data_IF_856491433868
#
_entry.id   IF_856491433868
#
_cell.length_a   1.000
_cell.length_b   1.000
_cell.length_c   1.000
_cell.angle_alpha   90.00
_cell.angle_beta   90.00
_cell.angle_gamma   90.00
#
_symmetry.space_group_name_H-M   'P 1'
#
loop_
_entity.id
_entity.type
_entity.pdbx_description
1 polymer ?
#
# COMPACT_ATOMS: atom_id res chain seq x y z
N UNK A 1 21.73 25.78 1.03
CA UNK A 1 21.73 24.94 0.03
C UNK A 1 21.22 23.37 0.17
N UNK A 2 22.59 22.87 0.62
CA UNK A 2 22.53 21.35 1.14
C UNK A 2 21.64 20.89 2.24
N UNK A 3 20.82 21.55 3.43
CA UNK A 3 19.79 21.49 4.16
C UNK A 3 18.61 21.21 3.38
N UNK A 4 18.19 21.92 2.29
CA UNK A 4 16.54 21.72 1.59
C UNK A 4 16.70 20.06 0.74
N UNK A 5 17.91 20.22 -0.02
CA UNK A 5 18.40 18.75 -0.91
C UNK A 5 18.31 17.57 -0.13
N UNK A 6 18.77 17.45 1.59
CA UNK A 6 18.23 16.36 2.59
C UNK A 6 17.47 15.91 2.52
N UNK A 7 16.16 17.38 3.24
CA UNK A 7 14.87 17.51 3.43
C UNK A 7 14.19 16.72 1.94
N UNK A 8 14.50 17.00 0.71
CA UNK A 8 13.78 16.88 -0.09
C UNK A 8 14.20 14.99 -0.71
N UNK A 9 15.63 14.47 0.06
CA UNK A 9 16.00 12.86 -0.04
C UNK A 9 15.24 12.19 0.91
N UNK A 10 15.29 12.61 2.02
CA UNK A 10 14.59 12.03 3.11
C UNK A 10 12.96 12.27 3.39
N UNK A 11 12.71 13.38 2.68
CA UNK A 11 10.97 13.46 1.99
C UNK A 11 10.67 11.96 1.22
N UNK A 12 11.57 11.99 -0.14
CA UNK A 12 11.77 11.22 -1.22
C UNK A 12 11.68 9.47 -0.37
N UNK A 13 12.53 9.10 0.24
CA UNK A 13 12.70 8.09 0.92
C UNK A 13 11.63 7.67 2.19
N UNK A 14 11.22 8.40 2.54
CA UNK A 14 9.98 8.12 3.71
C UNK A 14 8.59 7.66 2.68
N UNK A 15 8.61 8.35 1.79
CA UNK A 15 7.26 7.79 0.32
C UNK A 15 7.71 6.37 -0.11
N UNK A 16 8.65 6.66 -1.06
CA UNK A 16 9.17 5.70 -1.85
C UNK A 16 10.08 4.36 -1.53
N UNK A 17 10.48 4.28 -0.23
CA UNK A 17 11.58 3.71 -0.03
C UNK A 17 10.78 2.09 0.85
N UNK A 18 11.14 1.61 -0.31
CA UNK A 18 10.35 -0.28 -0.26
C UNK A 18 10.09 -0.24 1.17
N UNK A 19 11.41 -0.24 2.66
CA UNK A 19 11.82 -0.51 3.38
C UNK A 19 10.98 0.57 4.61
N UNK A 20 10.69 1.52 4.08
CA UNK A 20 9.90 2.65 5.42
C UNK A 20 8.46 2.75 4.81
N UNK A 21 7.93 2.76 3.68
CA UNK A 21 6.90 2.81 3.55
C UNK A 21 5.61 1.91 4.22
N UNK A 22 4.55 2.71 4.77
CA UNK A 22 3.30 2.07 4.96
C UNK A 22 3.56 0.56 4.48
N UNK A 23 3.17 0.40 3.27
CA UNK A 23 3.14 -0.69 2.37
C UNK A 23 3.97 -1.71 2.47
N UNK A 24 5.29 -1.30 3.47
CA UNK A 24 6.77 -2.70 3.71
C UNK A 24 6.07 -3.57 3.96
N UNK A 25 5.05 -4.21 4.13
CA UNK A 25 4.80 -5.44 5.08
C UNK A 25 4.08 -6.68 3.86
N UNK A 26 4.27 -5.66 2.59
CA UNK A 26 3.97 -6.56 1.41
C UNK A 26 5.66 -7.17 0.88
N UNK A 27 5.23 -8.77 0.75
CA UNK A 27 6.44 -9.37 0.51
C UNK A 27 7.33 -9.44 -0.87
N UNK A 28 6.39 -8.49 -1.68
CA UNK A 28 6.12 -8.29 -2.54
C UNK A 28 6.48 -6.66 -3.46
N UNK A 29 7.90 -6.37 -3.92
CA UNK A 29 8.22 -5.10 -4.47
C UNK A 29 7.38 -4.61 -5.60
N UNK A 30 7.21 -5.58 -6.65
CA UNK A 30 6.57 -5.13 -7.35
C UNK A 30 4.97 -4.73 -7.41
N UNK A 31 4.30 -5.13 -6.01
CA UNK A 31 3.06 -5.12 -6.03
C UNK A 31 2.85 -3.97 -4.85
N UNK A 32 4.38 -3.45 -3.95
CA UNK A 32 3.97 -2.69 -3.36
C UNK A 32 4.10 -1.03 -4.31
N UNK A 33 4.91 -1.24 -5.34
CA UNK A 33 5.30 -0.15 -6.57
C UNK A 33 4.01 -0.11 -7.17
N UNK A 34 3.27 -1.16 -7.11
CA UNK A 34 2.03 -0.99 -8.01
C UNK A 34 0.80 -0.44 -7.41
N UNK A 35 0.61 -0.55 -6.05
CA UNK A 35 -0.50 0.11 -4.71
C UNK A 35 0.16 1.41 -4.72
N UNK A 36 1.60 1.75 -4.70
CA UNK A 36 1.94 2.99 -4.54
C UNK A 36 1.47 4.01 -5.53
N UNK A 37 1.16 3.56 -6.85
CA UNK A 37 0.98 3.83 -8.13
C UNK A 37 -0.72 4.27 -8.15
N UNK A 38 -1.39 3.19 -7.80
CA UNK A 38 -3.02 3.52 -7.96
C UNK A 38 -3.16 4.44 -6.54
N UNK A 39 -2.31 4.63 -5.75
CA UNK A 39 -2.73 5.36 -4.64
C UNK A 39 -2.37 6.96 -5.32
N UNK A 40 -1.10 7.17 -5.94
CA UNK A 40 -1.17 8.40 -6.60
C UNK A 40 -2.05 8.88 -7.30
N UNK A 41 -2.59 8.20 -8.74
CA UNK A 41 -3.64 8.13 -9.76
C UNK A 41 -4.91 8.56 -8.35
N UNK A 42 -5.75 7.37 -8.03
CA UNK A 42 -6.61 8.20 -6.89
C UNK A 42 -6.68 9.17 -6.33
N UNK A 43 -5.42 10.29 -5.48
CA UNK A 43 -5.15 11.35 -5.25
C UNK A 43 -5.50 12.49 -5.74
N UNK A 44 -4.52 12.08 -7.53
CA UNK A 44 -4.74 12.90 -8.54
C UNK A 44 -6.11 13.05 -9.40
N UNK A 45 -7.04 12.24 -9.02
CA UNK A 45 -8.49 12.04 -9.40
C UNK A 45 -9.11 13.38 -8.25
N UNK A 46 -8.99 12.71 -7.12
CA UNK A 46 -9.90 12.95 -5.87
C UNK A 46 -9.18 14.65 -6.11
N UNK A 47 -8.08 15.13 -5.93
CA UNK A 47 -7.89 16.49 -5.92
C UNK A 47 -8.22 17.67 -7.14
N UNK A 48 -8.58 16.47 -8.16
CA UNK A 48 -8.83 17.26 -9.71
C UNK A 48 -10.27 17.49 -9.22
N UNK A 49 -10.85 16.32 -9.09
CA UNK A 49 -12.37 16.47 -8.54
C UNK A 49 -12.89 17.85 -7.30
N UNK A 50 -11.96 17.68 -6.29
CA UNK A 50 -12.13 18.83 -5.48
C UNK A 50 -11.76 19.97 -5.57
N UNK A 51 -10.82 20.23 -6.69
CA UNK A 51 -10.78 21.81 -6.85
C UNK A 51 -11.56 22.04 -8.40
N UNK A 52 -12.48 21.03 -8.91
CA UNK A 52 -13.41 21.81 -9.92
C UNK A 52 -14.48 21.69 -9.10
N UNK A 53 -14.71 21.10 -7.96
CA UNK A 53 -16.24 21.19 -7.56
C UNK A 53 -15.83 22.34 -6.32
N UNK A 54 -14.74 23.17 -5.93
CA UNK A 54 -14.63 23.66 -5.51
C UNK A 54 -14.57 25.00 -6.10
N UNK A 55 -14.14 25.19 -7.38
CA UNK A 55 -13.97 26.65 -8.16
C UNK A 55 -15.43 26.59 -8.68
N UNK A 56 -16.65 25.54 -8.38
CA UNK A 56 -17.69 26.38 -9.24
C UNK A 56 -19.06 26.00 -8.25
N UNK A 57 -18.79 25.44 -7.12
CA UNK A 57 -19.88 25.88 -6.12
C UNK A 57 -19.12 26.66 -4.44
N UNK A 58 -17.35 26.86 -5.14
CA UNK A 58 -16.83 27.70 -3.88
C UNK A 58 -16.82 27.40 -2.56
N UNK A 59 -17.43 28.18 -1.07
CA UNK A 59 -18.01 27.67 -0.12
C UNK A 59 -18.28 26.69 0.14
N UNK A 60 -19.35 26.53 -0.34
CA UNK A 60 -20.43 25.39 -0.70
C UNK A 60 -20.45 24.28 -1.19
N UNK A 61 -19.01 23.77 -1.10
CA UNK A 61 -18.22 22.41 -1.99
C UNK A 61 -18.30 21.56 -0.53
N UNK A 62 -19.41 21.62 -0.03
CA UNK A 62 -19.27 20.47 1.05
C UNK A 62 -18.99 19.07 0.19
N UNK A 63 -19.64 18.55 -0.74
CA UNK A 63 -19.50 17.23 -1.91
C UNK A 63 -18.46 17.21 -2.20
N UNK A 64 -17.46 18.09 -2.30
CA UNK A 64 -15.69 17.98 -2.39
C UNK A 64 -14.64 17.41 -1.68
N UNK A 65 -15.18 18.45 -0.15
CA UNK A 65 -14.51 18.33 0.92
C UNK A 65 -14.87 16.76 1.57
N UNK A 66 -15.92 16.12 0.98
CA UNK A 66 -16.48 15.05 1.76
C UNK A 66 -15.59 13.75 0.37
N UNK A 67 -15.44 13.86 -0.25
CA UNK A 67 -14.48 13.09 -1.50
C UNK A 67 -13.39 13.17 -0.65
N UNK A 68 -12.47 14.05 -0.46
CA UNK A 68 -11.47 14.36 0.48
C UNK A 68 -11.11 13.70 1.32
N UNK A 69 -12.04 13.62 2.44
CA UNK A 69 -12.24 12.91 3.72
C UNK A 69 -12.41 11.31 3.86
N UNK A 70 -13.47 10.65 2.16
CA UNK A 70 -13.62 8.91 2.19
C UNK A 70 -12.10 8.65 1.18
N UNK A 71 -11.72 9.57 0.43
CA UNK A 71 -10.17 9.11 0.30
C UNK A 71 -9.17 8.76 1.28
N UNK A 72 -9.43 9.83 2.19
CA UNK A 72 -7.86 9.74 3.63
C UNK A 72 -8.46 8.35 4.42
N UNK A 73 -9.49 8.17 4.14
CA UNK A 73 -9.85 6.86 4.86
C UNK A 73 -9.93 5.36 4.00
N UNK A 74 -10.01 5.67 3.44
CA UNK A 74 -9.69 4.43 2.07
C UNK A 74 -8.25 4.28 2.17
N UNK A 75 -7.46 5.21 2.22
CA UNK A 75 -5.43 4.78 1.96
C UNK A 75 -5.37 4.74 3.63
N UNK A 76 -6.12 5.41 4.73
CA UNK A 76 -6.25 4.57 6.28
C UNK A 76 -6.25 3.30 6.33
N UNK A 77 -7.16 2.75 5.42
CA UNK A 77 -7.55 1.78 5.49
C UNK A 77 -6.48 0.78 4.81
N UNK A 78 -6.42 1.03 3.62
CA UNK A 78 -5.11 0.25 2.90
C UNK A 78 -4.39 -0.17 3.63
N UNK A 79 -3.35 0.90 4.35
CA UNK A 79 -2.37 0.57 4.96
C UNK A 79 -2.28 -0.15 6.15
N UNK A 80 -3.50 0.15 7.18
CA UNK A 80 -4.25 -1.18 8.36
C UNK A 80 -4.07 -2.53 7.84
N UNK A 81 -4.92 -2.51 6.54
CA UNK A 81 -4.86 -3.73 6.40
C UNK A 81 -3.65 -4.53 5.42
N UNK A 82 -2.46 -3.47 4.87
CA UNK A 82 -0.89 -3.85 4.75
C UNK A 82 -0.65 -4.42 5.69
N UNK A 83 -0.67 -3.56 6.96
CA UNK A 83 -0.21 -3.92 7.85
C UNK A 83 -0.64 -5.33 8.87
N UNK A 84 -1.86 -5.30 8.85
CA UNK A 84 -2.77 -6.58 9.52
C UNK A 84 -2.49 -7.83 8.72
N UNK A 85 -2.74 -8.04 7.48
CA UNK A 85 -2.55 -9.48 6.50
C UNK A 85 -1.18 -9.20 5.59
N UNK A 86 -0.65 -8.08 5.57
CA UNK A 86 0.61 -8.44 5.05
C UNK A 86 0.02 -8.71 3.56
N UNK A 87 0.26 -10.20 2.71
CA UNK A 87 -0.05 -10.91 2.05
C UNK A 87 -0.79 -12.05 1.96
N UNK A 88 -2.05 -12.04 2.86
CA UNK A 88 -3.00 -13.25 3.12
C UNK A 88 -3.89 -13.14 1.77
N UNK A 89 -3.89 -11.88 1.39
CA UNK A 89 -5.04 -11.94 0.34
C UNK A 89 -4.12 -12.16 -1.20
N UNK A 90 -2.99 -12.07 -1.13
CA UNK A 90 -2.18 -12.92 -1.97
C UNK A 90 -2.14 -14.50 -2.04
N UNK A 91 -2.03 -15.10 -0.90
CA UNK A 91 -1.86 -16.35 -0.98
C UNK A 91 -3.51 -17.22 -0.93
N UNK A 92 -3.33 -16.86 -2.50
CA UNK A 92 -4.65 -17.62 -2.79
C UNK A 92 -4.47 -19.23 -2.39
N UNK A 93 -3.77 -20.03 -2.28
CA UNK A 93 -3.12 -20.82 -2.12
C UNK A 93 -2.55 -21.42 -0.73
N UNK A 94 -3.35 -22.01 0.20
CA UNK A 94 -2.84 -22.30 1.56
C UNK A 94 -1.49 -23.07 1.31
N UNK A 95 -0.58 -23.18 1.73
CA UNK A 95 0.28 -24.04 1.40
C UNK A 95 0.33 -25.04 2.31
N UNK A 96 0.80 -25.77 1.38
CA UNK A 96 0.66 -27.82 2.01
C UNK A 96 1.04 -28.01 3.28
N UNK A 97 0.42 -28.98 3.82
CA UNK A 97 1.14 -28.56 5.61
C UNK A 97 2.15 -29.40 5.40
N UNK A 98 2.79 -28.78 6.89
CA UNK A 98 4.45 -29.43 6.75
C UNK A 98 4.73 -30.37 6.53
N UNK A 99 3.75 -31.48 7.05
CA UNK A 99 4.00 -32.77 6.88
C UNK A 99 3.84 -33.27 5.46
N UNK A 100 3.20 -32.95 4.47
CA UNK A 100 3.50 -33.54 3.23
C UNK A 100 4.47 -32.81 2.25
N UNK A 101 5.15 -31.94 2.97
CA UNK A 101 6.24 -31.26 2.16
C UNK A 101 7.62 -31.43 2.95
N UNK A 102 7.78 -32.25 3.48
CA UNK A 102 8.85 -32.80 4.31
C UNK A 102 8.89 -34.39 3.61
N UNK A 103 10.22 -34.50 2.96
CA UNK A 103 10.79 -36.14 2.06
C UNK A 103 10.94 -36.59 4.01
N UNK A 104 10.15 -37.46 4.42
CA UNK A 104 10.28 -38.39 5.20
C UNK A 104 10.98 -38.90 4.64
N UNK A 105 12.60 -38.98 5.20
CA UNK A 105 13.60 -40.43 4.86
C UNK A 105 13.05 -41.44 5.78
N UNK A 106 12.59 -42.63 5.23
CA UNK A 106 12.20 -43.80 6.09
C UNK A 106 13.19 -45.05 5.79
N UNK A 107 13.86 -44.94 7.15
CA UNK A 107 15.29 -45.52 7.78
C UNK A 107 14.69 -46.80 7.09
N UNK A 108 13.40 -47.68 7.67
CA UNK A 108 13.11 -48.56 7.43
C UNK A 108 12.95 -49.17 6.13
N UNK A 109 13.05 -48.14 4.88
CA UNK A 109 12.20 -48.64 3.86
C UNK A 109 14.20 -49.40 3.23
N UNK A 110 15.29 -48.89 3.47
CA UNK A 110 16.58 -48.89 2.91
C UNK A 110 17.61 -50.54 3.52
N UNK A 111 16.56 -51.47 4.13
CA UNK A 111 16.88 -52.41 4.82
C UNK A 111 16.55 -53.50 4.03
#
# INVERSE_FOLDING_TARGET
MKTIGFWIYDTYNFFFSLKMNPLRFIPNAFTQYILMFYLSVMWTVVFTLWTGYSIYFGLGSVGGHLLVISAFFITALTFQDAEKNGHLWVQRVKPTPVENRRGVWNLESEG
#
